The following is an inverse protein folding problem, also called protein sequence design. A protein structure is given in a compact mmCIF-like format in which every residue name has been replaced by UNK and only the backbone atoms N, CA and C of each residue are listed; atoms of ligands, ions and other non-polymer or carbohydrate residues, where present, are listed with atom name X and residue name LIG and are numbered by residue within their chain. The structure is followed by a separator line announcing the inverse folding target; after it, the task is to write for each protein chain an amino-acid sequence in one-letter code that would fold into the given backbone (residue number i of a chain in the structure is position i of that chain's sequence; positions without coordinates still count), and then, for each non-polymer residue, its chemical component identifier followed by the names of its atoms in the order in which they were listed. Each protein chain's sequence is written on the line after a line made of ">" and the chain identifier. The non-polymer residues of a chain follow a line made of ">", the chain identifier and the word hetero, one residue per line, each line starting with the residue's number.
data_IF_078259893920
#
_entry.id   IF_078259893920
#
_cell.length_a   1.000
_cell.length_b   1.000
_cell.length_c   1.000
_cell.angle_alpha   90.00
_cell.angle_beta   90.00
_cell.angle_gamma   90.00
#
_symmetry.space_group_name_H-M   'P 1'
#
loop_
_entity.id
_entity.type
_entity.pdbx_description
1 polymer ?
#
# COMPACT_ATOMS: atom_id res chain seq x y z
N UNK A 1 20.63 -10.79 28.32
CA UNK A 1 19.70 -9.04 27.71
C UNK A 1 19.22 -9.15 26.55
N UNK A 2 19.82 -10.02 25.61
CA UNK A 2 18.91 -10.11 24.21
C UNK A 2 18.18 -11.25 24.39
N UNK A 3 17.74 -12.14 25.08
CA UNK A 3 16.53 -13.39 24.92
C UNK A 3 15.75 -12.84 25.71
N UNK A 4 15.92 -11.53 26.80
CA UNK A 4 14.82 -11.34 27.46
C UNK A 4 13.61 -10.18 27.17
N UNK A 5 14.36 -9.24 25.42
CA UNK A 5 13.92 -8.62 24.51
C UNK A 5 12.99 -9.26 24.12
N UNK A 6 13.01 -10.55 23.70
CA UNK A 6 11.86 -11.71 23.06
C UNK A 6 10.95 -11.93 23.50
N UNK A 7 10.81 -12.05 25.15
CA UNK A 7 9.63 -12.92 25.62
C UNK A 7 9.19 -12.05 26.48
N UNK A 8 8.81 -10.68 26.49
CA UNK A 8 8.38 -9.43 27.52
C UNK A 8 7.54 -8.14 26.86
N UNK A 9 7.79 -8.05 25.38
CA UNK A 9 7.48 -7.14 24.17
C UNK A 9 6.13 -7.37 23.54
N UNK A 10 5.01 -6.50 22.87
CA UNK A 10 4.01 -6.66 22.14
C UNK A 10 5.22 -6.96 20.94
N UNK A 11 5.08 -7.61 20.25
CA UNK A 11 5.62 -8.59 18.85
C UNK A 11 6.02 -7.43 17.84
N UNK A 12 6.94 -6.58 17.75
CA UNK A 12 7.90 -6.22 16.86
C UNK A 12 7.83 -6.88 15.40
N UNK A 13 6.91 -6.69 14.61
CA UNK A 13 7.10 -7.23 13.37
C UNK A 13 8.39 -6.80 12.77
N UNK A 14 8.92 -8.02 12.38
CA UNK A 14 10.30 -7.92 11.80
C UNK A 14 11.13 -7.69 11.14
N UNK A 15 10.10 -7.15 9.89
CA UNK A 15 9.94 -6.47 8.56
C UNK A 15 9.46 -5.27 8.78
N UNK A 16 8.58 -4.77 10.10
CA UNK A 16 8.37 -3.24 9.97
C UNK A 16 8.44 -3.00 11.36
N UNK A 17 9.56 -3.07 12.35
CA UNK A 17 9.33 -3.02 13.73
C UNK A 17 9.06 -1.63 13.77
N UNK A 18 9.09 -0.62 12.94
CA UNK A 18 8.88 1.07 13.32
C UNK A 18 7.54 1.15 13.39
N UNK A 19 6.50 0.35 12.61
CA UNK A 19 4.82 0.34 12.45
C UNK A 19 4.23 -0.37 13.21
N UNK A 20 3.12 -0.13 13.41
CA UNK A 20 1.87 -0.83 13.59
C UNK A 20 0.58 -1.00 12.61
N UNK A 21 0.11 -2.07 12.05
CA UNK A 21 -0.90 -2.26 10.97
C UNK A 21 -1.98 -2.72 11.83
N UNK A 22 -3.38 -1.85 11.26
CA UNK A 22 -4.97 -2.21 11.63
C UNK A 22 -5.56 -2.20 10.39
N UNK A 23 -6.72 -3.07 10.57
CA UNK A 23 -7.71 -3.45 9.31
C UNK A 23 -8.63 -3.24 10.09
N UNK A 24 -9.63 -2.47 9.14
CA UNK A 24 -11.14 -2.50 9.04
C UNK A 24 -11.71 -3.48 8.02
N UNK A 25 -12.22 -4.22 8.63
CA UNK A 25 -13.35 -5.25 7.31
C UNK A 25 -14.59 -4.21 6.65
N UNK A 26 -14.95 -4.51 5.69
CA UNK A 26 -16.32 -3.83 5.02
C UNK A 26 -17.36 -4.18 5.81
N UNK A 27 -18.72 -2.81 6.46
CA UNK A 27 -19.62 -2.80 6.58
C UNK A 27 -19.50 -2.04 8.07
N UNK A 28 -20.56 -0.93 8.12
CA UNK A 28 -20.24 -0.04 9.17
C UNK A 28 -18.94 0.42 9.97
N UNK A 29 -17.97 0.72 8.42
CA UNK A 29 -16.01 1.41 8.94
C UNK A 29 -16.28 2.99 9.00
N UNK A 30 -17.69 3.34 8.43
CA UNK A 30 -17.09 4.84 8.17
C UNK A 30 -17.58 5.28 9.61
N UNK A 31 -18.47 5.10 10.95
CA UNK A 31 -18.94 5.24 11.64
C UNK A 31 -17.76 5.31 12.64
N UNK A 32 -16.52 4.28 12.67
CA UNK A 32 -15.56 4.30 13.20
C UNK A 32 -14.59 5.10 13.64
N UNK A 33 -13.97 5.47 14.73
CA UNK A 33 -13.02 6.45 14.48
C UNK A 33 -11.65 6.13 14.17
N UNK A 34 -10.96 4.74 13.77
CA UNK A 34 -10.10 4.66 12.96
C UNK A 34 -10.16 5.43 11.43
N UNK A 35 -11.28 4.56 10.87
CA UNK A 35 -12.01 5.02 9.62
C UNK A 35 -11.54 6.56 9.31
N UNK A 36 -12.16 7.46 10.40
CA UNK A 36 -12.00 8.74 10.23
C UNK A 36 -11.08 9.05 9.95
N UNK A 37 -10.23 8.59 11.17
CA UNK A 37 -8.82 9.04 10.65
C UNK A 37 -8.00 8.90 9.88
N UNK A 38 -8.33 7.72 8.68
CA UNK A 38 -8.40 6.91 7.65
C UNK A 38 -8.57 8.17 6.02
N UNK A 39 -10.16 8.66 6.50
CA UNK A 39 -10.46 9.56 5.82
C UNK A 39 -9.95 11.11 6.27
N UNK A 40 -9.54 11.36 7.29
CA UNK A 40 -8.36 12.44 7.05
C UNK A 40 -7.49 12.82 6.64
N UNK A 41 -6.57 11.51 6.95
CA UNK A 41 -5.36 11.65 6.15
C UNK A 41 -5.44 11.02 4.56
N UNK A 42 -6.78 11.04 3.97
CA UNK A 42 -6.65 10.79 2.41
C UNK A 42 -7.31 12.20 1.93
N UNK A 43 -8.28 12.74 2.59
CA UNK A 43 -8.42 14.39 2.65
C UNK A 43 -6.98 15.17 2.31
N UNK A 44 -6.56 15.28 3.95
CA UNK A 44 -4.77 15.78 3.42
C UNK A 44 -4.48 15.65 2.34
N UNK A 45 -4.36 14.11 1.79
CA UNK A 45 -3.24 13.85 0.85
C UNK A 45 -3.94 14.30 -0.69
N UNK A 46 -5.25 14.18 -0.89
CA UNK A 46 -6.06 13.80 -2.16
C UNK A 46 -6.37 15.81 -2.41
N UNK A 47 -7.05 16.02 -1.37
CA UNK A 47 -7.37 17.74 -1.58
C UNK A 47 -6.20 18.63 -1.26
N UNK A 48 -5.97 18.46 -0.50
CA UNK A 48 -4.57 19.81 0.44
C UNK A 48 -3.30 19.44 -0.71
N UNK A 49 -2.93 18.18 -0.48
CA UNK A 49 -1.24 17.95 -0.82
C UNK A 49 -1.26 17.72 -2.32
N UNK A 50 -2.18 17.20 -3.22
CA UNK A 50 -2.17 16.56 -4.23
C UNK A 50 -3.28 17.03 -5.28
N UNK A 51 -4.08 17.81 -4.30
CA UNK A 51 -5.37 18.86 -4.90
C UNK A 51 -5.91 18.07 -6.17
N UNK A 52 -5.91 16.69 -6.20
CA UNK A 52 -6.63 15.69 -6.96
C UNK A 52 -8.05 16.11 -7.40
N UNK A 53 -8.68 16.47 -5.33
CA UNK A 53 -9.91 16.56 -5.18
C UNK A 53 -10.46 17.49 -4.64
N UNK A 54 -11.28 18.82 -5.29
CA UNK A 54 -11.73 19.46 -5.04
C UNK A 54 -11.95 20.14 -3.34
N UNK A 55 -11.23 20.43 -2.77
CA UNK A 55 -11.73 20.82 -0.72
C UNK A 55 -12.78 21.09 -0.28
N UNK A 56 -13.40 21.99 -1.28
CA UNK A 56 -14.87 22.41 -1.20
C UNK A 56 -15.79 21.11 -0.98
N UNK A 57 -15.46 19.93 -1.26
CA UNK A 57 -16.62 19.05 -1.54
C UNK A 57 -16.06 18.51 -0.82
N UNK A 58 -15.63 18.85 0.23
CA UNK A 58 -15.44 18.00 1.72
C UNK A 58 -15.40 18.79 3.02
N UNK A 59 -16.63 19.51 3.32
CA UNK A 59 -16.32 20.23 4.34
C UNK A 59 -16.58 20.04 5.57
N UNK A 60 -16.31 18.68 5.92
CA UNK A 60 -15.78 17.85 7.39
C UNK A 60 -14.61 17.64 6.90
N UNK A 61 -13.52 18.00 6.29
CA UNK A 61 -12.29 17.23 6.20
C UNK A 61 -11.76 16.13 6.02
N UNK A 62 -12.92 15.41 5.92
CA UNK A 62 -13.03 13.68 5.50
C UNK A 62 -13.13 13.49 4.08
N UNK A 63 -12.34 12.85 3.69
CA UNK A 63 -12.20 12.30 1.92
C UNK A 63 -13.26 10.73 2.35
N UNK A 64 -14.58 10.85 1.65
CA UNK A 64 -15.22 9.47 1.81
C UNK A 64 -15.66 9.35 0.29
N UNK A 65 -15.64 8.28 0.07
CA UNK A 65 -17.07 7.70 -0.84
C UNK A 65 -17.92 6.54 -1.17
N UNK A 66 -18.75 6.15 -2.12
CA UNK A 66 -19.53 4.91 -1.85
C UNK A 66 -18.99 3.98 -1.93
N UNK A 67 -17.49 3.70 -2.26
CA UNK A 67 -16.68 2.48 -2.20
C UNK A 67 -16.94 1.84 -0.75
N UNK A 68 -16.38 3.09 0.31
CA UNK A 68 -15.78 2.81 1.26
C UNK A 68 -16.73 1.47 2.75
N UNK A 69 -17.79 1.34 2.47
CA UNK A 69 -18.60 0.88 3.16
C UNK A 69 -18.50 -0.56 2.85
N UNK A 70 -17.97 -1.02 1.31
CA UNK A 70 -17.80 -2.32 0.84
C UNK A 70 -16.69 -2.55 0.67
N UNK A 71 -15.46 -2.16 1.54
CA UNK A 71 -14.11 -1.85 1.19
C UNK A 71 -13.69 -2.70 2.49
N UNK A 72 -12.88 -3.18 2.77
CA UNK A 72 -11.59 -3.30 4.04
C UNK A 72 -10.49 -2.06 3.80
N UNK A 73 -10.22 -1.33 4.91
CA UNK A 73 -9.10 -0.63 5.02
C UNK A 73 -7.87 -0.92 5.97
N UNK A 74 -6.78 -0.95 5.38
CA UNK A 74 -5.65 -1.25 6.22
C UNK A 74 -5.22 0.00 6.53
N UNK A 75 -4.54 0.48 7.73
CA UNK A 75 -4.12 1.46 8.48
C UNK A 75 -2.61 1.24 8.53
N UNK A 76 -1.70 2.13 8.46
CA UNK A 76 -0.27 2.06 9.12
C UNK A 76 0.28 3.22 10.48
N UNK A 77 0.35 3.26 11.45
CA UNK A 77 1.11 4.29 12.37
C UNK A 77 2.19 3.56 12.62
N UNK A 78 3.04 4.60 13.10
CA UNK A 78 4.20 4.97 13.79
C UNK A 78 4.18 4.75 15.18
N UNK A 79 5.59 4.51 15.59
CA UNK A 79 5.83 4.46 17.19
C UNK A 79 4.97 5.35 18.25
N UNK A 80 4.50 6.38 17.65
CA UNK A 80 4.29 7.90 18.13
C UNK A 80 2.45 7.75 18.22
N UNK A 81 1.91 6.33 17.61
CA UNK A 81 0.79 6.12 17.19
C UNK A 81 0.11 7.33 16.41
N UNK A 82 0.79 8.43 15.56
CA UNK A 82 0.21 8.50 14.22
C UNK A 82 -0.01 7.80 12.93
N UNK A 83 -1.23 8.17 12.70
CA UNK A 83 -1.57 8.10 11.26
C UNK A 83 0.06 7.96 10.00
N UNK A 84 0.22 7.14 9.91
CA UNK A 84 1.23 7.54 8.41
C UNK A 84 1.05 6.83 6.82
N UNK A 85 -0.14 6.33 7.18
CA UNK A 85 -0.38 5.33 5.65
C UNK A 85 -1.80 4.80 5.31
N UNK A 86 -2.47 4.48 4.78
CA UNK A 86 -3.62 3.65 4.58
C UNK A 86 -3.35 3.41 2.81
N UNK A 87 -4.43 2.18 2.90
CA UNK A 87 -4.70 1.61 1.62
C UNK A 87 -6.15 0.76 2.07
N UNK A 88 -6.86 1.01 1.04
CA UNK A 88 -7.97 -0.19 0.31
C UNK A 88 -8.65 -0.88 -0.32
N UNK A 89 -9.09 -2.32 -0.13
CA UNK A 89 -9.72 -3.02 -1.29
C UNK A 89 -11.14 -2.77 -1.25
N UNK A 90 -11.78 -2.85 -2.20
CA UNK A 90 -12.88 -2.33 -2.75
C UNK A 90 -13.16 -3.65 -3.04
N UNK A 91 -14.24 -4.15 -2.66
CA UNK A 91 -15.49 -5.81 -3.16
C UNK A 91 -16.32 -5.27 -3.66
N UNK A 92 -16.39 -6.08 -4.55
CA UNK A 92 -17.70 -6.28 -5.40
C UNK A 92 -18.59 -7.37 -5.70
N UNK A 93 -19.66 -7.35 -5.48
CA UNK A 93 -20.78 -8.18 -6.32
C UNK A 93 -21.18 -8.41 -7.52
N UNK A 94 -21.81 -9.25 -8.08
CA UNK A 94 -21.81 -9.42 -9.67
C UNK A 94 -22.07 -8.03 -10.37
N UNK A 95 -23.03 -7.43 -9.76
CA UNK A 95 -23.68 -6.20 -10.31
C UNK A 95 -23.20 -5.05 -9.89
N UNK A 96 -22.01 -4.93 -9.39
CA UNK A 96 -21.25 -3.46 -8.70
C UNK A 96 -19.97 -3.22 -9.56
N UNK A 97 -19.48 -2.29 -9.82
CA UNK A 97 -18.59 -1.92 -11.06
C UNK A 97 -17.46 -1.58 -9.51
N UNK A 98 -16.04 -1.88 -9.61
CA UNK A 98 -15.11 -1.27 -9.49
C UNK A 98 -14.44 0.31 -9.73
N UNK A 99 -14.40 1.34 -8.57
CA UNK A 99 -13.79 2.52 -8.68
C UNK A 99 -13.10 2.17 -10.37
N UNK A 100 -12.10 2.04 -10.86
CA UNK A 100 -11.56 1.94 -11.47
C UNK A 100 -11.92 1.74 -13.07
N UNK A 101 -13.39 0.80 -13.13
CA UNK A 101 -14.43 0.70 -14.31
C UNK A 101 -14.67 1.98 -14.71
N UNK A 102 -15.10 2.58 -13.69
CA UNK A 102 -15.78 4.07 -14.34
C UNK A 102 -15.08 4.89 -14.74
N UNK A 103 -13.47 4.36 -14.76
CA UNK A 103 -12.31 5.49 -15.33
C UNK A 103 -11.44 5.26 -16.46
N UNK A 104 -11.17 4.30 -16.42
CA UNK A 104 -10.72 3.80 -17.11
C UNK A 104 -11.02 2.41 -18.09
N UNK A 105 -10.73 2.14 -19.32
CA UNK A 105 -10.86 0.91 -20.07
C UNK A 105 -9.90 -0.07 -19.89
N UNK A 106 -10.65 -1.15 -20.26
CA UNK A 106 -9.84 -2.41 -20.67
C UNK A 106 -9.94 -2.84 -22.60
N UNK A 107 -8.80 -3.72 -22.20
CA UNK A 107 -8.09 -3.92 -23.59
C UNK A 107 -10.02 -5.02 -23.79
N UNK A 108 -10.36 -5.17 -25.13
CA UNK A 108 -11.31 -5.95 -25.74
C UNK A 108 -11.45 -7.23 -25.62
N UNK A 109 -9.95 -8.02 -25.54
CA UNK A 109 -9.90 -9.57 -25.06
C UNK A 109 -9.64 -9.83 -23.49
N UNK A 110 -10.01 -8.74 -22.92
CA UNK A 110 -9.63 -9.35 -21.54
C UNK A 110 -11.00 -9.65 -20.87
N UNK A 111 -10.85 -11.02 -20.08
CA UNK A 111 -11.57 -11.40 -19.69
C UNK A 111 -12.06 -11.57 -18.15
N UNK A 112 -12.98 -11.03 -17.52
CA UNK A 112 -12.95 -10.44 -15.91
C UNK A 112 -12.76 -11.93 -15.37
N UNK A 113 -12.01 -12.14 -14.25
CA UNK A 113 -12.13 -13.29 -13.23
C UNK A 113 -13.72 -13.12 -12.44
N UNK A 114 -14.02 -13.89 -11.79
CA UNK A 114 -15.52 -14.13 -11.24
C UNK A 114 -15.30 -12.86 -10.14
N UNK A 115 -16.09 -12.06 -9.89
CA UNK A 115 -16.13 -10.41 -9.08
C UNK A 115 -15.66 -10.94 -7.75
N UNK A 116 -16.26 -11.78 -7.03
CA UNK A 116 -16.29 -12.53 -5.61
C UNK A 116 -14.90 -13.14 -5.41
N UNK A 117 -14.30 -13.49 -6.57
CA UNK A 117 -12.08 -13.64 -6.40
C UNK A 117 -11.62 -12.41 -5.98
N UNK A 118 -12.35 -11.10 -6.42
CA UNK A 118 -11.98 -9.89 -6.77
C UNK A 118 -12.05 -8.56 -6.21
N UNK A 119 -10.67 -7.99 -6.36
CA UNK A 119 -11.17 -6.77 -5.18
C UNK A 119 -10.00 -5.75 -6.26
N UNK A 120 -10.31 -4.35 -5.66
CA UNK A 120 -9.26 -3.26 -6.30
C UNK A 120 -8.52 -2.60 -5.20
N UNK A 121 -7.46 -2.56 -5.47
CA UNK A 121 -6.61 -2.18 -4.38
C UNK A 121 -6.66 -0.60 -4.78
N UNK A 122 -6.86 0.15 -4.20
CA UNK A 122 -7.10 1.75 -3.79
C UNK A 122 -6.70 2.51 -2.90
N UNK A 123 -6.87 4.03 -3.42
CA UNK A 123 -6.73 4.97 -1.93
C UNK A 123 -5.12 4.39 -1.19
N UNK A 124 -4.42 3.84 -1.76
CA UNK A 124 -2.56 3.90 -0.95
C UNK A 124 -2.43 5.40 -1.45
N UNK A 125 -2.28 5.99 0.86
CA UNK A 125 -1.64 6.98 0.52
C UNK A 125 -0.82 6.62 1.48
N UNK A 126 0.72 7.46 1.79
CA UNK A 126 1.67 7.55 2.92
C UNK A 126 1.73 8.93 3.18
N UNK A 127 2.01 9.43 3.99
CA UNK A 127 2.05 10.87 4.79
C UNK A 127 3.37 11.48 4.23
N UNK A 128 3.55 12.49 3.67
CA UNK A 128 4.70 13.25 2.63
C UNK A 128 5.79 13.06 3.58
N UNK A 129 6.33 13.21 5.14
CA UNK A 129 7.42 12.94 5.88
C UNK A 129 7.95 11.63 5.70
N UNK A 130 7.04 10.65 5.63
CA UNK A 130 7.62 9.53 5.46
C UNK A 130 7.55 8.85 3.94
N UNK A 131 7.47 9.68 3.04
CA UNK A 131 7.75 9.01 1.60
C UNK A 131 8.95 9.53 1.70
N UNK A 132 9.54 8.73 0.41
CA UNK A 132 11.09 9.13 0.47
C UNK A 132 11.16 10.75 -0.47
N UNK A 133 12.48 10.96 -0.21
CA UNK A 133 13.32 11.97 -0.87
C UNK A 133 14.47 11.96 -2.23
N UNK A 134 14.66 13.05 -3.19
CA UNK A 134 15.55 12.53 -4.49
C UNK A 134 16.87 12.50 -3.64
N UNK A 135 17.01 11.42 -4.44
CA UNK A 135 18.53 10.32 -3.74
C UNK A 135 18.37 9.36 -2.61
N UNK A 136 17.23 9.06 -2.15
CA UNK A 136 17.15 7.85 -1.59
C UNK A 136 17.49 6.58 -2.81
N UNK A 137 17.56 5.46 -1.59
CA UNK A 137 17.62 4.15 -2.87
C UNK A 137 16.38 3.80 -3.53
N UNK A 138 16.47 3.37 -4.62
CA UNK A 138 15.06 2.53 -5.51
C UNK A 138 14.34 1.81 -4.99
N UNK A 139 13.32 1.90 -4.17
CA UNK A 139 12.85 0.94 -3.47
C UNK A 139 11.12 1.25 -2.94
N UNK A 140 10.42 1.73 -4.05
CA UNK A 140 8.63 1.73 -4.01
C UNK A 140 7.75 3.03 -3.72
N UNK A 141 8.52 3.91 -4.41
CA UNK A 141 7.51 5.32 -5.05
C UNK A 141 8.32 6.28 -5.71
N UNK A 142 7.34 6.78 -7.04
CA UNK A 142 8.29 7.61 -7.88
C UNK A 142 8.46 8.93 -7.75
N UNK A 143 9.53 9.19 -8.54
CA UNK A 143 9.96 10.58 -8.32
C UNK A 143 8.45 11.63 -8.69
N UNK A 144 7.72 11.09 -9.85
CA UNK A 144 6.87 11.75 -10.28
C UNK A 144 5.47 12.27 -8.85
N UNK A 145 5.53 10.81 -7.96
CA UNK A 145 4.82 11.21 -7.35
C UNK A 145 5.35 11.80 -6.40
N UNK A 146 6.40 12.47 -6.19
CA UNK A 146 6.73 13.14 -5.02
C UNK A 146 7.00 14.43 -5.43
N UNK A 147 7.19 14.95 -6.70
CA UNK A 147 7.21 16.13 -7.56
C UNK A 147 5.75 17.07 -7.87
N UNK A 148 4.85 16.30 -8.02
CA UNK A 148 3.22 16.58 -7.73
C UNK A 148 2.76 17.17 -6.69
N UNK A 149 3.79 17.33 -5.10
CA UNK A 149 2.90 18.28 -3.93
C UNK A 149 3.56 19.34 -4.10
N UNK A 150 2.33 20.28 -4.85
CA UNK A 150 2.71 21.75 -4.75
C UNK A 150 3.53 22.53 -3.81
N UNK A 151 4.44 23.38 -4.36
CA UNK A 151 5.12 24.06 -3.91
C UNK A 151 3.88 25.46 -2.85
N UNK A 152 3.37 25.50 -1.91
CA UNK A 152 2.70 26.43 -1.61
C UNK A 152 1.37 26.21 -0.04
N UNK A 153 1.12 24.79 -0.71
CA UNK A 153 -0.06 24.36 0.84
C UNK A 153 0.33 24.64 2.52
N UNK A 154 0.08 26.24 2.77
CA UNK A 154 0.68 26.14 4.51
C UNK A 154 -0.40 25.37 4.96
N UNK A 155 -0.14 24.23 5.20
CA UNK A 155 -0.65 23.32 6.50
C UNK A 155 0.30 23.93 7.61
N UNK A 156 -0.59 24.35 8.94
CA UNK A 156 0.11 24.37 9.95
C UNK A 156 0.77 23.39 10.58
N UNK A 157 2.10 23.76 10.18
CA UNK A 157 3.07 22.53 10.44
C UNK A 157 2.70 22.41 12.20
N UNK A 158 2.23 21.34 12.73
CA UNK A 158 2.78 20.78 14.18
C UNK A 158 4.52 20.54 13.76
N UNK A 159 5.35 21.47 14.27
CA UNK A 159 6.61 21.75 13.70
C UNK A 159 6.69 20.38 15.15
N UNK A 160 7.08 19.22 14.50
CA UNK A 160 8.05 18.14 14.66
C UNK A 160 9.22 17.85 14.28
N UNK A 161 10.29 18.12 14.50
CA UNK A 161 11.61 17.75 13.95
C UNK A 161 11.32 16.54 13.29
N UNK A 162 11.88 16.16 12.59
CA UNK A 162 11.78 14.47 11.98
C UNK A 162 13.07 13.84 12.74
N UNK A 163 12.79 12.88 13.50
CA UNK A 163 13.97 12.29 13.80
C UNK A 163 14.95 11.53 12.87
N UNK A 164 15.89 11.19 13.09
CA UNK A 164 17.14 10.65 12.17
C UNK A 164 16.59 9.42 11.83
N UNK A 165 15.61 8.17 12.19
CA UNK A 165 15.42 7.37 11.99
C UNK A 165 14.10 7.35 10.50
N UNK A 166 13.52 8.10 10.50
CA UNK A 166 12.75 8.36 9.47
C UNK A 166 12.81 8.10 7.90
N UNK A 167 14.26 8.13 7.64
CA UNK A 167 14.50 8.37 6.17
C UNK A 167 14.24 6.81 5.49
N UNK A 168 14.50 5.40 5.88
CA UNK A 168 13.92 4.75 5.09
C UNK A 168 13.29 4.17 5.56
N UNK A 169 12.12 4.18 5.98
CA UNK A 169 10.30 3.94 6.04
C UNK A 169 9.67 3.47 5.16
N UNK A 170 10.00 3.92 3.86
CA UNK A 170 8.60 3.67 2.95
C UNK A 170 7.83 2.49 2.40
N UNK A 171 9.65 1.77 2.49
CA UNK A 171 8.91 0.14 2.00
C UNK A 171 8.50 -0.74 3.10
N UNK A 172 8.05 -0.12 4.52
CA UNK A 172 7.87 -1.22 5.66
C UNK A 172 6.17 -0.85 4.99
N UNK A 173 6.13 0.66 5.40
CA UNK A 173 4.83 0.66 5.21
C UNK A 173 3.94 0.28 4.62
N UNK A 174 4.64 0.61 3.23
CA UNK A 174 3.95 0.09 1.60
C UNK A 174 3.69 -1.65 1.86
N UNK A 175 4.60 -2.08 2.35
CA UNK A 175 4.64 -3.89 2.41
C UNK A 175 3.97 -3.97 3.22
N UNK A 176 3.57 -3.37 4.59
CA UNK A 176 2.28 -3.38 5.75
C UNK A 176 1.41 -3.07 5.46
N UNK A 177 1.15 -2.74 4.59
CA UNK A 177 -0.11 -2.03 4.03
C UNK A 177 -0.98 -3.18 3.31
N UNK A 178 -0.10 -4.00 1.98
CA UNK A 178 -0.13 -4.65 1.46
C UNK A 178 -0.19 -5.81 1.96
N UNK A 179 0.30 -5.93 2.79
CA UNK A 179 0.11 -7.78 4.07
C UNK A 179 -1.22 -7.58 4.78
N UNK A 180 -1.86 -6.95 5.28
CA UNK A 180 -3.03 -6.42 5.74
C UNK A 180 -4.23 -6.63 4.67
N UNK A 181 -3.99 -5.96 3.65
CA UNK A 181 -4.92 -6.20 2.27
C UNK A 181 -5.06 -7.75 2.02
N UNK A 182 -3.95 -8.33 1.91
CA UNK A 182 -3.37 -9.65 1.28
C UNK A 182 -4.05 -10.73 2.46
N UNK A 183 -3.73 -10.53 3.63
CA UNK A 183 -4.42 -11.32 4.60
C UNK A 183 -5.71 -11.20 4.52
N UNK A 184 -6.66 -9.79 4.43
CA UNK A 184 -7.90 -9.85 4.28
C UNK A 184 -8.63 -10.75 2.58
N UNK A 185 -7.87 -10.44 2.18
CA UNK A 185 -7.84 -10.99 0.45
C UNK A 185 -7.71 -12.24 1.03
N UNK A 186 -7.27 -13.12 1.47
CA UNK A 186 -6.78 -14.71 2.20
C UNK A 186 -8.16 -15.07 2.73
N UNK A 187 -8.52 -14.29 4.07
CA UNK A 187 -9.80 -14.94 4.30
C UNK A 187 -11.46 -14.35 3.65
N UNK A 188 -11.28 -13.69 2.41
CA UNK A 188 -12.64 -13.15 1.89
C UNK A 188 -12.42 -13.91 0.93
N UNK A 189 -11.41 -14.71 0.32
CA UNK A 189 -11.60 -15.87 -1.15
C UNK A 189 -11.17 -15.27 -2.18
N UNK A 190 -10.53 -13.97 -2.09
CA UNK A 190 -9.75 -12.97 -3.01
C UNK A 190 -8.88 -13.40 -3.72
N UNK A 191 -8.44 -13.75 -4.99
CA UNK A 191 -7.73 -14.22 -5.57
C UNK A 191 -7.24 -13.03 -6.49
N UNK A 192 -7.38 -12.44 -7.18
CA UNK A 192 -7.55 -11.07 -7.88
C UNK A 192 -7.54 -9.84 -7.31
N UNK A 193 -6.44 -8.93 -7.29
CA UNK A 193 -6.57 -7.67 -7.42
C UNK A 193 -6.30 -6.84 -8.80
N UNK A 194 -6.98 -6.28 -8.83
CA UNK A 194 -7.36 -4.84 -9.82
C UNK A 194 -6.26 -3.35 -9.30
N UNK A 195 -6.02 -2.68 -9.70
CA UNK A 195 -5.53 -1.27 -9.27
C UNK A 195 -5.46 -0.55 -10.47
N UNK A 196 -5.52 0.68 -10.31
CA UNK A 196 -5.22 1.65 -11.83
C UNK A 196 -4.50 2.61 -10.91
N UNK A 197 -2.91 2.21 -11.60
CA UNK A 197 -1.60 3.07 -11.03
C UNK A 197 -0.55 3.67 -12.34
N UNK A 198 -0.21 4.35 -11.59
CA UNK A 198 1.30 4.67 -12.62
C UNK A 198 2.21 3.44 -12.76
N UNK A 199 2.72 3.65 -14.11
CA UNK A 199 3.63 2.44 -14.76
C UNK A 199 4.63 2.58 -13.76
N UNK A 200 5.40 3.62 -12.98
CA UNK A 200 6.42 3.45 -12.05
C UNK A 200 6.22 3.06 -11.08
N UNK A 201 5.00 3.15 -10.41
CA UNK A 201 4.96 2.33 -9.03
C UNK A 201 4.62 0.66 -9.25
N UNK A 202 3.87 0.11 -10.54
CA UNK A 202 4.00 -0.96 -11.14
C UNK A 202 5.27 -1.76 -10.82
N UNK A 203 6.27 -0.78 -12.01
CA UNK A 203 7.84 -1.38 -12.03
C UNK A 203 8.17 -2.10 -10.67
N UNK A 204 8.09 -0.82 -9.82
CA UNK A 204 8.39 -0.89 -8.68
C UNK A 204 7.68 -2.07 -7.34
N UNK A 205 6.61 -2.45 -7.62
CA UNK A 205 5.86 -3.49 -7.38
C UNK A 205 6.67 -4.61 -7.78
N UNK A 206 6.75 -4.98 -8.95
CA UNK A 206 7.47 -5.91 -9.75
C UNK A 206 8.71 -6.37 -8.97
N UNK A 207 9.69 -5.24 -8.97
CA UNK A 207 10.61 -5.75 -8.34
C UNK A 207 10.80 -6.32 -7.10
N UNK A 208 9.50 -6.25 -6.43
CA UNK A 208 9.55 -6.99 -4.73
C UNK A 208 9.02 -7.92 -5.40
N UNK A 209 8.43 -8.70 -6.14
CA UNK A 209 7.78 -10.29 -6.98
C UNK A 209 6.45 -9.76 -6.63
N UNK A 210 5.63 -8.54 -6.75
CA UNK A 210 4.36 -8.14 -6.82
C UNK A 210 4.15 -7.59 -8.38
N UNK A 211 3.70 -8.80 -9.40
CA UNK A 211 3.56 -8.28 -10.75
C UNK A 211 1.97 -8.01 -10.83
N UNK A 212 1.94 -6.84 -11.56
CA UNK A 212 0.59 -6.04 -11.89
C UNK A 212 0.51 -6.16 -13.51
N UNK A 213 -0.05 -6.90 -14.27
CA UNK A 213 -0.29 -7.01 -15.51
C UNK A 213 -0.91 -6.14 -15.93
N UNK A 214 -0.77 -5.21 -16.84
CA UNK A 214 -1.49 -4.00 -17.54
C UNK A 214 -2.87 -4.99 -18.24
N UNK A 215 -4.18 -4.69 -17.96
CA UNK A 215 -5.74 -4.74 -18.71
C UNK A 215 -6.20 -3.87 -19.46
N UNK A 216 -5.49 -2.77 -19.64
CA UNK A 216 -6.00 -1.59 -20.82
C UNK A 216 -5.13 -0.62 -21.09
N UNK A 217 -5.34 0.30 -21.87
CA UNK A 217 -4.70 1.45 -21.99
C UNK A 217 -4.30 2.50 -20.86
N UNK A 218 -3.31 4.02 -20.84
CA UNK A 218 -3.33 4.55 -20.03
C UNK A 218 -4.08 5.32 -19.92
N UNK A 219 -4.38 5.59 -19.00
CA UNK A 219 -5.82 6.81 -19.07
C UNK A 219 -5.25 7.88 -17.87
N UNK A 220 -5.62 9.24 -18.13
CA UNK A 220 -6.07 10.25 -17.84
C UNK A 220 -6.60 9.48 -16.28
N UNK A 221 -6.73 9.62 -14.79
CA UNK A 221 -7.03 9.68 -14.00
C UNK A 221 -6.65 10.08 -12.54
N UNK A 222 -6.65 11.41 -12.23
CA UNK A 222 -5.43 12.08 -11.16
C UNK A 222 -4.50 12.20 -12.05
N UNK A 223 -3.87 11.83 -12.88
CA UNK A 223 -2.84 11.82 -13.98
C UNK A 223 -2.62 10.55 -14.46
N UNK A 224 -1.68 9.77 -15.28
CA UNK A 224 -1.18 9.01 -16.25
C UNK A 224 -1.28 7.69 -15.41
N UNK A 225 -2.46 7.02 -15.06
CA UNK A 225 -2.69 5.50 -15.04
C UNK A 225 -3.05 4.71 -15.66
N UNK A 226 -2.65 3.34 -15.56
CA UNK A 226 -2.92 2.24 -16.09
C UNK A 226 -3.75 1.40 -15.30
N UNK A 227 -4.96 0.40 -16.27
CA UNK A 227 -5.42 -0.86 -15.27
C UNK A 227 -4.61 -1.57 -14.97
N UNK A 228 -4.58 -2.44 -14.08
CA UNK A 228 -3.84 -3.55 -14.14
C UNK A 228 -4.64 -4.40 -13.03
N UNK A 229 -4.39 -5.89 -13.22
CA UNK A 229 -4.65 -6.88 -12.45
C UNK A 229 -3.24 -8.01 -12.13
N UNK A 230 -3.29 -8.19 -10.81
CA UNK A 230 -2.47 -9.39 -10.40
C UNK A 230 -3.40 -10.34 -9.87
N UNK A 231 -2.81 -11.70 -10.05
CA UNK A 231 -2.99 -13.18 -9.28
C UNK A 231 -2.31 -13.10 -8.05
N UNK A 232 -2.85 -13.25 -6.72
CA UNK A 232 -2.01 -13.62 -5.29
C UNK A 232 -1.55 -14.65 -5.82
N UNK A 233 -1.88 -15.99 -6.29
CA UNK A 233 -0.95 -17.05 -6.79
C UNK A 233 0.47 -16.98 -7.14
N UNK A 234 0.14 -16.31 -8.43
CA UNK A 234 1.33 -15.74 -8.82
C UNK A 234 2.29 -14.85 -8.25
N UNK A 235 2.18 -14.20 -7.24
CA UNK A 235 2.68 -13.23 -6.03
C UNK A 235 3.27 -14.11 -5.24
N UNK A 236 2.65 -15.22 -5.03
CA UNK A 236 3.27 -15.97 -3.80
C UNK A 236 3.98 -17.06 -4.53
N UNK A 237 3.51 -17.56 -5.63
CA UNK A 237 5.17 -18.00 -6.29
C UNK A 237 6.71 -17.42 -6.88
N UNK A 238 5.91 -16.13 -6.67
CA UNK A 238 7.24 -15.15 -7.28
C UNK A 238 7.76 -14.50 -5.52
N UNK A 239 7.27 -14.39 -5.05
CA UNK A 239 7.85 -14.28 -3.25
C UNK A 239 8.87 -15.38 -3.35
N UNK A 240 8.17 -16.71 -3.46
CA UNK A 240 9.05 -17.93 -3.11
C UNK A 240 10.56 -17.83 -3.72
N UNK A 241 10.30 -17.32 -5.06
CA UNK A 241 11.52 -17.98 -5.82
C UNK A 241 12.35 -16.50 -5.56
N UNK A 242 12.13 -15.55 -5.28
CA UNK A 242 12.53 -14.44 -5.20
C UNK A 242 12.90 -13.97 -3.47
N UNK A 243 12.18 -13.75 -2.72
CA UNK A 243 12.39 -13.56 -1.46
C UNK A 243 11.53 -14.32 -0.44
N UNK A 244 12.41 -15.61 0.17
CA UNK A 244 11.43 -16.00 1.26
C UNK A 244 11.07 -15.74 2.18
N UNK A 245 12.10 -15.00 2.96
CA UNK A 245 11.94 -13.71 3.51
C UNK A 245 10.42 -13.46 3.76
N UNK A 246 10.43 -12.57 2.82
CA UNK A 246 8.91 -11.60 2.19
C UNK A 246 7.65 -12.56 2.38
N UNK A 247 7.80 -13.70 1.61
CA UNK A 247 7.01 -14.48 2.17
C UNK A 247 6.37 -15.16 3.00
N UNK A 248 7.46 -15.53 3.87
CA UNK A 248 7.10 -15.69 5.41
C UNK A 248 6.56 -15.10 6.00
N UNK A 249 6.75 -13.85 5.86
CA UNK A 249 6.04 -12.59 6.77
C UNK A 249 4.81 -12.49 6.26
N UNK A 250 4.30 -12.46 5.25
CA UNK A 250 3.53 -12.04 4.37
C UNK A 250 2.06 -13.18 4.85
N UNK A 251 2.47 -14.60 5.09
CA UNK A 251 1.78 -15.48 5.60
C UNK A 251 1.94 -16.05 7.04
N UNK A 252 2.23 -15.15 8.10
CA UNK A 252 2.74 -15.21 9.12
C UNK A 252 3.56 -16.76 9.63
N UNK A 253 4.31 -17.05 8.59
CA UNK A 253 4.91 -18.15 9.32
C UNK A 253 5.97 -17.67 10.23
N UNK A 254 6.68 -18.98 10.74
CA UNK A 254 7.76 -17.79 11.37
C UNK A 254 8.78 -18.31 10.83
N UNK A 255 9.55 -17.10 10.78
CA UNK A 255 10.71 -16.74 10.72
C UNK A 255 12.32 -17.41 10.81
N UNK A 256 12.72 -18.58 10.44
CA UNK A 256 13.53 -19.47 11.07
C UNK A 256 15.05 -18.26 10.59
N UNK A 257 15.73 -18.74 11.57
CA UNK A 257 17.49 -18.36 12.02
C UNK A 257 18.29 -18.18 10.37
N UNK A 258 18.27 -19.46 9.94
CA UNK A 258 18.31 -20.16 9.17
C UNK A 258 18.14 -19.34 7.43
N UNK A 259 16.99 -18.90 7.59
CA UNK A 259 16.29 -18.02 6.52
C UNK A 259 16.40 -16.53 6.46
N UNK A 260 17.04 -16.26 8.15
CA UNK A 260 17.35 -14.70 7.98
C UNK A 260 18.72 -14.50 7.52
N UNK A 261 19.64 -16.00 7.91
CA UNK A 261 21.13 -15.88 7.01
C UNK A 261 21.48 -16.23 5.99
N UNK A 262 20.36 -17.01 5.02
CA UNK A 262 20.53 -16.95 3.81
C UNK A 262 20.29 -16.10 3.22
N UNK A 263 19.40 -15.28 3.41
CA UNK A 263 18.84 -13.90 3.10
C UNK A 263 19.89 -12.31 3.01
N UNK A 264 20.82 -12.98 4.16
CA UNK A 264 21.98 -11.76 4.40
C UNK A 264 22.82 -12.37 3.59
N UNK A 265 23.24 -13.52 3.31
CA UNK A 265 24.65 -14.05 2.46
C UNK A 265 24.01 -13.35 1.34
N UNK A 266 22.66 -13.78 0.45
CA UNK A 266 22.30 -13.75 -0.54
C UNK A 266 22.66 -11.62 -1.13
N UNK A 267 21.65 -11.45 -0.50
CA UNK A 267 22.12 -9.54 0.44
C UNK A 267 23.58 -9.23 -0.05
N UNK A 268 24.76 -9.47 0.49
CA UNK A 268 25.94 -9.25 0.79
C UNK A 268 26.71 -9.70 -0.56
N UNK A 269 26.25 -10.90 -0.98
CA UNK A 269 27.07 -11.62 -2.11
C UNK A 269 26.56 -11.39 -3.51
N UNK A 270 25.40 -10.47 -3.53
CA UNK A 270 24.91 -10.27 -4.91
C UNK A 270 25.35 -8.94 -5.12
N UNK A 271 26.15 -9.33 -6.08
CA UNK A 271 27.18 -7.96 -7.24
C UNK A 271 26.12 -7.34 -7.41
N UNK A 272 26.25 -5.67 -7.90
CA UNK A 272 25.58 -4.94 -8.00
C UNK A 272 25.58 -5.02 -9.54
N UNK A 273 24.54 -5.77 -10.13
CA UNK A 273 24.34 -5.61 -11.29
C UNK A 273 24.62 -4.10 -12.31
N UNK A 274 25.93 -4.14 -13.27
CA UNK A 274 26.30 -2.89 -13.24
C UNK A 274 25.32 -2.48 -14.17
N UNK A 275 25.04 -1.18 -14.68
CA UNK A 275 24.02 0.01 -14.56
C UNK A 275 23.24 -0.53 -16.48
#
# INVERSE_FOLDING_TARGET
>A
MLIEALVGGKHRDLLAPHFSFEQLRPGNVVETDLFRQIATLRYEVYCLECRYLNPEDYPRQVEIDDYDERSAHAAARNAERLMVGTMRLVQATANQRYPFEEHCTVFDDFVFPPREQCGEVSRLVVLKSFRRRPGDSMQGITKEFQERGSPGAIVPAVQRKPGRERRSNSPEILLGLYREIFRFSRQAGIRYWFAAMEKPLARSLSRMGFDFNPIGPETDYYGPVTPFMADLEEILANLQRQNPLLLAWFNDRPISPWLLFSTWMKMKFATPGKP
#
